data_IF_875965638858
#
_entry.id   IF_875965638858
#
_cell.length_a   1.000
_cell.length_b   1.000
_cell.length_c   1.000
_cell.angle_alpha   90.00
_cell.angle_beta   90.00
_cell.angle_gamma   90.00
#
_symmetry.space_group_name_H-M   'P 1'
#
loop_
_entity.id
_entity.type
_entity.pdbx_description
1 polymer ?
#
# COMPACT_ATOMS: atom_id res chain seq x y z
N UNK A 1 -50.66 -3.04 -11.19
CA UNK A 1 -49.31 -3.63 -11.04
C UNK A 1 -47.99 -2.93 -11.82
N UNK A 2 -48.51 -1.66 -12.57
CA UNK A 2 -47.83 -1.16 -13.31
C UNK A 2 -46.82 0.16 -12.54
N UNK A 3 -47.35 0.67 -11.63
CA UNK A 3 -46.78 1.67 -10.64
C UNK A 3 -45.49 1.31 -10.05
N UNK A 4 -45.44 -0.36 -9.47
CA UNK A 4 -44.41 -0.53 -8.35
C UNK A 4 -43.17 -1.14 -9.38
N UNK A 5 -43.57 -1.54 -10.77
CA UNK A 5 -42.30 -1.30 -11.52
C UNK A 5 -41.49 -0.10 -11.59
N UNK A 6 -42.21 0.95 -11.97
CA UNK A 6 -41.70 2.33 -12.49
C UNK A 6 -40.94 2.49 -11.29
N UNK A 7 -41.58 2.60 -9.97
CA UNK A 7 -40.63 3.03 -9.08
C UNK A 7 -39.49 2.64 -8.37
N UNK A 8 -39.43 1.13 -8.68
CA UNK A 8 -38.05 0.51 -8.68
C UNK A 8 -36.92 0.45 -9.19
N UNK A 9 -37.33 0.89 -10.29
CA UNK A 9 -36.92 1.27 -11.64
C UNK A 9 -35.71 2.92 -11.48
N UNK A 10 -36.89 3.30 -10.56
CA UNK A 10 -36.53 5.00 -10.51
C UNK A 10 -35.39 4.73 -9.37
N UNK A 11 -35.70 3.95 -8.37
CA UNK A 11 -34.74 3.88 -7.07
C UNK A 11 -33.61 3.50 -7.61
N UNK A 12 -33.73 2.09 -8.30
CA UNK A 12 -32.31 1.04 -8.49
C UNK A 12 -31.24 2.33 -9.63
N UNK A 13 -32.09 3.49 -10.44
CA UNK A 13 -31.46 4.41 -10.82
C UNK A 13 -30.27 5.70 -10.23
N UNK A 14 -31.28 5.60 -9.17
CA UNK A 14 -30.42 7.10 -8.25
C UNK A 14 -29.35 6.14 -7.35
N UNK A 15 -29.98 4.76 -6.65
CA UNK A 15 -28.69 4.29 -6.23
C UNK A 15 -27.30 3.70 -6.75
N UNK A 16 -27.95 4.23 -8.21
CA UNK A 16 -26.57 3.65 -8.79
C UNK A 16 -25.40 4.68 -9.16
N UNK A 17 -26.31 6.04 -9.38
CA UNK A 17 -25.83 7.34 -9.16
C UNK A 17 -25.38 7.58 -8.10
N UNK A 18 -25.71 7.30 -6.60
CA UNK A 18 -25.26 7.84 -5.71
C UNK A 18 -24.23 6.59 -5.21
N UNK A 19 -24.28 5.37 -5.36
CA UNK A 19 -22.64 4.51 -5.60
C UNK A 19 -21.83 4.81 -6.70
N UNK A 20 -21.73 5.44 -7.59
CA UNK A 20 -20.74 6.11 -8.46
C UNK A 20 -20.26 7.10 -8.14
N UNK A 21 -20.99 8.25 -7.46
CA UNK A 21 -19.99 9.63 -6.55
C UNK A 21 -19.63 9.09 -4.94
N UNK A 22 -20.15 7.86 -4.40
CA UNK A 22 -19.36 7.61 -3.15
C UNK A 22 -17.89 7.07 -3.08
N UNK A 23 -17.38 6.52 -4.19
CA UNK A 23 -16.14 6.53 -5.05
C UNK A 23 -14.67 7.42 -5.02
N UNK A 24 -15.64 8.71 -5.02
CA UNK A 24 -15.11 10.03 -5.76
C UNK A 24 -15.34 11.35 -4.81
N UNK A 25 -15.39 11.41 -3.68
CA UNK A 25 -15.41 11.98 -2.51
C UNK A 25 -14.78 11.95 -1.59
N UNK A 26 -13.46 11.29 -1.38
CA UNK A 26 -12.74 11.24 -0.37
C UNK A 26 -10.59 12.04 -0.98
N UNK A 27 -11.16 12.50 -1.78
CA UNK A 27 -10.22 13.37 -3.04
C UNK A 27 -10.04 14.36 -2.68
N UNK A 28 -10.85 15.46 -2.60
CA UNK A 28 -11.47 16.77 -2.41
C UNK A 28 -11.56 17.68 -1.54
N UNK A 29 -11.13 16.88 -0.45
CA UNK A 29 -10.46 17.84 0.93
C UNK A 29 -9.64 18.82 0.33
N UNK A 30 -10.23 19.56 -0.20
CA UNK A 30 -8.89 21.08 -0.21
C UNK A 30 -8.40 21.13 1.00
N UNK A 31 -6.74 20.91 1.03
CA UNK A 31 -6.11 20.87 2.08
C UNK A 31 -4.97 20.15 2.11
N UNK A 32 -4.06 21.33 1.34
CA UNK A 32 -2.65 21.15 0.91
C UNK A 32 -2.48 20.34 -0.46
N UNK A 33 -2.23 20.57 -1.62
CA UNK A 33 -1.69 19.52 -2.19
C UNK A 33 -0.17 19.02 -1.90
N UNK A 34 0.14 18.08 -1.33
CA UNK A 34 1.34 17.74 -0.98
C UNK A 34 1.87 17.42 -2.19
N UNK A 35 3.20 17.94 -2.07
CA UNK A 35 4.42 17.77 -3.24
C UNK A 35 4.80 16.53 -3.33
N UNK A 36 4.94 15.61 -4.39
CA UNK A 36 5.58 14.39 -4.13
C UNK A 36 6.32 14.46 -3.66
N UNK A 37 7.20 14.98 -3.47
CA UNK A 37 8.69 14.81 -2.55
C UNK A 37 8.08 14.56 -0.89
N UNK A 38 7.26 15.68 -0.34
CA UNK A 38 6.53 15.01 1.16
C UNK A 38 5.83 13.91 0.76
N UNK A 39 5.11 13.13 -0.18
CA UNK A 39 4.73 11.92 -0.38
C UNK A 39 5.61 10.59 0.11
N UNK A 40 6.57 11.06 -1.17
CA UNK A 40 7.93 10.22 -1.10
C UNK A 40 8.58 10.51 0.34
N UNK A 41 8.95 11.22 0.73
CA UNK A 41 9.51 11.48 2.09
C UNK A 41 8.92 10.19 2.88
N UNK A 42 7.50 10.56 3.46
CA UNK A 42 6.60 10.21 4.05
C UNK A 42 6.47 8.54 3.95
N UNK A 43 6.45 8.12 2.67
CA UNK A 43 6.31 6.91 2.54
C UNK A 43 8.02 6.07 2.77
N UNK A 44 9.13 6.74 2.82
CA UNK A 44 10.43 6.54 3.08
C UNK A 44 10.31 6.57 4.68
N UNK A 45 9.60 7.12 5.28
CA UNK A 45 9.70 7.15 6.86
C UNK A 45 9.04 6.26 7.42
N UNK A 46 8.14 5.89 6.50
CA UNK A 46 7.13 4.38 6.99
C UNK A 46 8.16 3.07 6.96
N UNK A 47 8.71 3.18 5.74
CA UNK A 47 9.25 2.05 5.49
C UNK A 47 10.96 2.05 6.64
N UNK A 48 11.07 3.12 6.73
CA UNK A 48 12.41 2.94 7.41
C UNK A 48 11.93 2.82 9.02
N UNK A 49 10.72 2.94 9.54
CA UNK A 49 10.76 2.81 10.48
C UNK A 49 10.01 0.68 10.45
N UNK A 50 9.67 0.30 9.26
CA UNK A 50 9.35 -0.95 9.33
C UNK A 50 11.15 -1.94 9.16
N UNK A 51 11.84 -0.95 8.94
CA UNK A 51 13.21 -1.82 8.79
C UNK A 51 13.94 -1.67 10.42
N UNK A 52 13.85 -0.29 11.08
CA UNK A 52 14.00 -0.37 12.26
C UNK A 52 13.77 -1.22 13.34
N UNK A 53 12.25 -1.24 13.10
CA UNK A 53 11.64 -2.61 13.95
C UNK A 53 11.70 -3.66 13.12
N UNK A 54 12.67 -4.48 12.45
CA UNK A 54 12.27 -5.41 11.57
C UNK A 54 12.84 -6.86 12.63
N UNK A 55 13.59 -6.81 13.59
CA UNK A 55 13.86 -7.80 14.44
C UNK A 55 12.68 -7.50 15.52
N UNK A 56 12.20 -6.67 15.82
CA UNK A 56 11.66 -6.67 17.28
C UNK A 56 10.40 -6.82 17.04
N UNK A 57 9.46 -6.35 15.99
CA UNK A 57 8.03 -6.47 15.76
C UNK A 57 7.83 -7.60 15.17
N UNK A 58 6.41 -8.09 15.76
CA UNK A 58 5.71 -9.30 14.88
C UNK A 58 5.97 -9.14 13.47
N UNK A 59 5.71 -9.97 12.40
CA UNK A 59 5.15 -10.17 11.11
C UNK A 59 4.10 -8.93 10.48
N UNK A 60 3.17 -9.83 11.82
CA UNK A 60 1.61 -9.08 11.41
C UNK A 60 1.54 -7.36 11.64
N UNK A 61 2.89 -6.53 12.20
CA UNK A 61 3.30 -5.03 12.41
C UNK A 61 3.88 -5.08 11.14
N UNK A 62 4.96 -5.83 10.76
CA UNK A 62 5.58 -5.18 9.35
C UNK A 62 5.09 -5.33 8.30
N UNK A 63 3.96 -5.90 8.36
CA UNK A 63 2.85 -5.93 6.93
C UNK A 63 1.77 -4.50 7.00
N UNK A 64 1.41 -4.24 8.50
CA UNK A 64 0.68 -3.80 8.58
C UNK A 64 1.29 -1.97 8.05
N UNK A 65 2.73 -1.73 8.52
CA UNK A 65 3.42 -1.12 7.76
C UNK A 65 3.17 -0.88 6.46
N UNK A 66 4.16 -1.72 5.62
CA UNK A 66 4.58 -1.78 4.15
C UNK A 66 2.76 -1.21 3.75
N UNK A 67 1.77 -1.75 4.15
CA UNK A 67 0.09 -1.48 3.61
C UNK A 67 0.00 0.01 3.92
N UNK A 68 0.61 0.61 4.88
CA UNK A 68 0.61 1.86 5.10
C UNK A 68 1.32 2.58 4.40
N UNK A 69 2.31 1.83 3.91
CA UNK A 69 3.47 2.60 2.82
C UNK A 69 2.43 2.52 1.44
N UNK A 70 2.15 1.85 1.06
CA UNK A 70 1.67 1.27 -0.08
C UNK A 70 0.49 2.16 -0.05
N UNK A 71 0.06 2.37 0.84
CA UNK A 71 -1.25 3.47 0.54
C UNK A 71 -0.56 5.16 0.34
N UNK A 72 0.41 5.51 1.45
CA UNK A 72 0.38 6.77 1.03
C UNK A 72 1.16 6.94 -0.23
N UNK A 73 1.38 6.07 -0.97
CA UNK A 73 2.58 6.12 -2.18
C UNK A 73 1.56 5.96 -3.43
N UNK A 74 0.32 5.60 -3.16
CA UNK A 74 -0.85 6.18 -4.19
C UNK A 74 -1.35 7.30 -4.20
N UNK A 75 -0.81 8.50 -3.27
CA UNK A 75 -1.36 9.57 -2.97
C UNK A 75 0.34 10.67 -4.64
N UNK A 76 0.92 9.61 -4.92
CA UNK A 76 1.99 10.32 -5.54
C UNK A 76 1.38 10.48 -6.86
N UNK A 77 1.72 11.39 -7.77
CA UNK A 77 1.44 11.78 -8.76
C UNK A 77 2.94 11.73 -9.71
N UNK A 78 2.66 10.79 -10.77
CA UNK A 78 3.69 9.87 -10.75
C UNK A 78 4.08 10.12 -12.34
N UNK A 79 3.50 11.36 -13.33
CA UNK A 79 3.31 12.07 -14.19
C UNK A 79 4.52 11.28 -14.97
N UNK A 80 6.39 11.36 -15.86
CA UNK A 80 7.25 10.62 -16.12
C UNK A 80 7.63 10.09 -15.65
N UNK A 81 7.68 9.90 -14.01
CA UNK A 81 8.17 8.78 -13.22
C UNK A 81 7.04 7.61 -13.12
N UNK A 82 6.15 7.28 -13.58
CA UNK A 82 5.36 6.25 -13.26
C UNK A 82 6.02 4.72 -13.40
N UNK A 83 7.19 4.45 -14.33
CA UNK A 83 7.53 2.95 -14.17
C UNK A 83 8.36 3.06 -13.29
N UNK A 84 9.00 3.94 -12.64
CA UNK A 84 10.18 3.96 -11.16
C UNK A 84 9.46 3.56 -10.02
N UNK A 85 8.20 4.18 -9.99
CA UNK A 85 6.72 3.78 -9.02
C UNK A 85 6.40 2.91 -9.10
N UNK A 86 6.12 2.18 -9.96
CA UNK A 86 5.42 0.89 -10.63
C UNK A 86 6.75 0.09 -9.80
N UNK A 87 7.88 -0.27 -10.38
CA UNK A 87 8.91 -0.86 -9.36
C UNK A 87 9.03 -0.87 -8.01
N UNK A 88 9.28 0.23 -7.45
CA UNK A 88 8.94 0.52 -5.90
C UNK A 88 7.78 0.22 -5.15
N UNK A 89 6.77 -0.08 -6.01
CA UNK A 89 5.66 -0.48 -5.48
C UNK A 89 5.66 -1.92 -6.29
N UNK A 90 6.00 -2.90 -6.72
CA UNK A 90 6.29 -4.17 -6.21
C UNK A 90 7.66 -4.55 -5.92
N UNK A 91 8.55 -3.74 -4.95
CA UNK A 91 9.21 -4.31 -3.80
C UNK A 91 8.50 -4.31 -2.63
N UNK A 92 7.86 -2.93 -2.22
CA UNK A 92 6.31 -3.47 -1.25
C UNK A 92 5.66 -4.34 -1.56
N UNK A 93 5.04 -4.73 -2.51
CA UNK A 93 4.06 -5.76 -2.94
C UNK A 93 4.78 -6.90 -2.24
N UNK A 94 5.88 -6.95 -2.99
CA UNK A 94 6.89 -8.83 -2.56
C UNK A 94 7.27 -8.27 -0.98
N UNK A 95 8.12 -7.51 -0.31
CA UNK A 95 8.13 -7.58 1.16
C UNK A 95 6.71 -7.66 1.82
N UNK A 96 5.17 -7.39 1.78
CA UNK A 96 4.12 -7.67 2.57
C UNK A 96 3.91 -9.25 1.96
N UNK A 97 4.24 -9.79 0.89
CA UNK A 97 3.60 -11.32 0.72
C UNK A 97 4.67 -11.71 1.64
N UNK A 98 5.68 -11.99 1.49
CA UNK A 98 6.70 -12.39 2.74
C UNK A 98 6.16 -12.33 3.92
N UNK A 99 6.94 -10.84 4.59
CA UNK A 99 6.19 -11.03 5.93
C UNK A 99 4.63 -11.79 6.16
N UNK A 100 4.11 -11.32 4.87
CA UNK A 100 2.76 -12.38 5.11
C UNK A 100 2.43 -13.99 5.59
N UNK A 101 3.67 -14.38 4.92
CA UNK A 101 4.51 -15.49 5.11
C UNK A 101 4.95 -15.66 6.19
N UNK A 102 5.80 -15.25 6.45
CA UNK A 102 6.61 -15.25 8.20
C UNK A 102 5.30 -15.35 8.63
N UNK A 103 4.27 -14.55 9.14
CA UNK A 103 3.26 -14.52 9.96
C UNK A 103 2.24 -16.08 10.00
N UNK A 104 1.82 -16.72 8.60
CA UNK A 104 1.70 -18.16 8.27
C UNK A 104 2.60 -19.08 8.99
N UNK A 105 4.27 -19.13 8.60
CA UNK A 105 5.27 -20.24 9.72
C UNK A 105 5.12 -19.68 10.89
N UNK A 106 4.77 -18.55 11.54
CA UNK A 106 5.07 -18.47 12.97
C UNK A 106 3.35 -18.84 13.88
N UNK A 107 2.42 -19.03 12.88
CA UNK A 107 1.01 -19.23 12.98
C UNK A 107 1.35 -20.97 13.17
N UNK A 108 2.18 -22.07 12.07
CA UNK A 108 1.99 -23.22 11.95
C UNK A 108 3.14 -23.56 12.34
N UNK A 109 3.27 -24.90 11.77
CA UNK A 109 4.43 -25.80 11.90
C UNK A 109 5.72 -24.96 12.10
N UNK A 110 6.08 -23.81 11.84
CA UNK A 110 7.50 -22.95 12.30
C UNK A 110 8.12 -22.65 10.64
N UNK A 111 7.31 -23.43 9.58
CA UNK A 111 8.20 -23.13 8.08
C UNK A 111 6.50 -22.76 7.73
N UNK A 112 6.48 -22.00 6.36
CA UNK A 112 5.19 -21.83 4.91
C UNK A 112 6.01 -22.11 3.68
N UNK A 113 5.78 -22.59 2.89
CA UNK A 113 6.23 -22.92 1.55
C UNK A 113 7.85 -23.25 1.50
N UNK A 114 8.25 -24.27 2.62
CA UNK A 114 9.77 -24.31 2.45
C UNK A 114 10.43 -23.57 3.05
N UNK A 115 10.52 -22.42 3.60
CA UNK A 115 11.30 -21.31 4.75
C UNK A 115 10.42 -21.22 6.05
N UNK A 116 11.25 -21.08 6.92
CA UNK A 116 10.69 -20.31 8.34
C UNK A 116 10.46 -19.32 8.17
N UNK A 117 10.04 -18.51 9.25
CA UNK A 117 9.64 -17.35 9.87
C UNK A 117 10.98 -16.77 9.46
N UNK A 118 12.05 -16.43 9.96
CA UNK A 118 13.17 -15.79 9.88
C UNK A 118 13.49 -15.42 8.62
N UNK A 119 13.86 -16.58 8.06
CA UNK A 119 14.13 -16.48 6.38
C UNK A 119 13.20 -15.54 5.69
N UNK A 120 11.75 -15.77 5.77
CA UNK A 120 10.41 -15.00 5.21
C UNK A 120 10.79 -13.23 5.61
N UNK A 121 11.52 -13.10 6.85
CA UNK A 121 11.47 -11.75 7.75
C UNK A 121 12.63 -11.03 6.43
N UNK A 122 13.73 -11.95 6.46
CA UNK A 122 15.14 -11.32 6.41
C UNK A 122 14.69 -11.08 4.56
N UNK A 123 13.84 -12.25 3.89
CA UNK A 123 13.52 -11.98 2.57
C UNK A 123 12.87 -10.67 2.37
N UNK A 124 11.86 -10.32 3.19
CA UNK A 124 11.03 -8.86 3.44
C UNK A 124 12.09 -7.76 3.70
N UNK A 125 12.87 -7.89 4.43
CA UNK A 125 13.47 -6.78 4.98
C UNK A 125 14.68 -5.94 3.31
N UNK A 126 15.32 -6.99 2.79
CA UNK A 126 15.84 -6.81 1.95
C UNK A 126 14.90 -5.91 0.77
N UNK A 127 13.95 -6.30 0.62
CA UNK A 127 12.88 -5.96 -0.49
C UNK A 127 12.43 -4.51 0.17
N UNK A 128 12.45 -4.44 1.37
CA UNK A 128 12.35 -2.83 2.28
C UNK A 128 13.28 -2.04 2.13
N UNK A 129 14.67 -2.62 2.05
CA UNK A 129 15.77 -1.58 1.93
C UNK A 129 16.04 -0.99 0.42
N UNK A 130 15.74 -2.05 -0.43
CA UNK A 130 15.59 -2.16 -1.88
C UNK A 130 13.91 -0.45 -2.39
N UNK A 131 13.10 -1.15 -1.73
CA UNK A 131 12.24 -0.03 -1.42
C UNK A 131 12.56 1.30 -1.46
N UNK A 132 13.23 1.20 -0.05
CA UNK A 132 13.46 2.85 0.41
C UNK A 132 15.09 3.42 -0.76
N UNK A 133 15.45 2.57 -1.05
CA UNK A 133 16.73 3.48 -2.59
C UNK A 133 15.65 3.62 -3.21
N UNK A 134 14.44 3.06 -3.76
CA UNK A 134 13.78 3.32 -4.75
C UNK A 134 12.92 4.39 -4.84
N UNK A 135 12.25 4.90 -3.71
CA UNK A 135 11.68 5.96 -2.48
C UNK A 135 12.73 7.17 -2.90
N UNK A 136 13.51 7.07 -2.61
CA UNK A 136 14.72 7.88 -2.48
C UNK A 136 15.31 8.67 -3.49
N UNK A 137 14.98 7.83 -4.72
CA UNK A 137 15.19 8.24 -6.01
C UNK A 137 14.19 9.17 -6.82
N UNK A 138 13.52 8.75 -6.15
CA UNK A 138 12.07 9.18 -6.83
C UNK A 138 11.76 10.26 -6.11
N UNK A 139 12.13 10.76 -5.28
CA UNK A 139 12.24 11.78 -4.45
C UNK A 139 12.96 13.04 -4.94
N UNK A 140 14.97 12.56 -5.74
CA UNK A 140 15.52 13.35 -5.91
C UNK A 140 14.97 13.68 -7.35
N UNK A 141 14.35 12.57 -7.67
CA UNK A 141 13.83 12.92 -9.51
C UNK A 141 12.63 14.23 -9.82
N UNK A 142 11.90 14.20 -8.54
CA UNK A 142 10.90 15.31 -7.91
C UNK A 142 10.97 16.58 -7.94
N UNK A 143 12.37 16.80 -7.35
CA UNK A 143 12.93 17.94 -6.89
C UNK A 143 13.67 18.61 -8.42
#
# INVERSE_FOLDING_TARGET
MTLVKRFLVALVMTFSMAAMTTYSSSAAAKGIEQSGESIAEAVIEILAVAQKNADTATSAQLKKYLTDARQKSKLLSVGSLASQVGRAWDGIRVAKKHYSYATKAAAGTGSYKGVTEAEHKALAAAQVVKSIADFEAIAEAIL
#
